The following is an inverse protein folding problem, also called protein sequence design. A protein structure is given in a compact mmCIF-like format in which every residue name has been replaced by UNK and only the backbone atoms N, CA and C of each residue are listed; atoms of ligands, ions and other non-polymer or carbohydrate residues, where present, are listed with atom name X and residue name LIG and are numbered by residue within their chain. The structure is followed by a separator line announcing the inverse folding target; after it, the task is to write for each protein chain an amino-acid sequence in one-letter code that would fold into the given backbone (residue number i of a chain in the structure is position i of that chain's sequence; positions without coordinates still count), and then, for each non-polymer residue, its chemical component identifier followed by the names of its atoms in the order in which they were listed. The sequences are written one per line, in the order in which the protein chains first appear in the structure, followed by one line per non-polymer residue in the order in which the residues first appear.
data_IF_782605350675
#
_entry.id   IF_782605350675
#
_cell.length_a   1.000
_cell.length_b   1.000
_cell.length_c   1.000
_cell.angle_alpha   90.00
_cell.angle_beta   90.00
_cell.angle_gamma   90.00
#
_symmetry.space_group_name_H-M   'P 1'
#
loop_
_entity.id
_entity.type
_entity.pdbx_description
1 polymer ?
#
# COMPACT_ATOMS: atom_id res chain seq x y z
N UNK A 1 4.49 8.17 5.31
CA UNK A 1 3.93 6.97 5.98
C UNK A 1 4.74 5.51 5.89
N UNK A 2 4.44 5.04 6.92
CA UNK A 2 5.37 3.50 7.53
C UNK A 2 4.57 2.37 6.76
N UNK A 3 5.73 1.37 6.59
CA UNK A 3 5.45 0.04 5.87
C UNK A 3 4.15 -0.87 6.29
N UNK A 4 4.45 -0.49 8.05
CA UNK A 4 3.11 -0.90 8.76
C UNK A 4 1.96 -0.67 8.62
N UNK A 5 2.25 1.02 8.09
CA UNK A 5 0.67 1.73 7.97
C UNK A 5 0.11 1.29 6.64
N UNK A 6 1.12 0.96 5.86
CA UNK A 6 0.57 0.27 4.30
C UNK A 6 -0.02 -1.24 4.23
N UNK A 7 1.01 -1.91 5.38
CA UNK A 7 0.30 -3.02 5.61
C UNK A 7 -0.83 -3.24 6.14
N UNK A 8 -1.37 -2.41 7.21
CA UNK A 8 -3.00 -1.89 7.78
C UNK A 8 -3.58 -1.81 6.83
N UNK A 9 -3.58 -0.67 5.82
CA UNK A 9 -4.18 0.02 4.62
C UNK A 9 -4.79 -1.45 3.74
N UNK A 10 -3.50 -1.64 3.83
CA UNK A 10 -3.85 -2.85 2.34
C UNK A 10 -4.52 -4.09 3.01
N UNK A 11 -4.37 -4.69 3.98
CA UNK A 11 -5.48 -5.48 4.76
C UNK A 11 -6.90 -4.57 4.91
N UNK A 12 -7.12 -3.98 5.03
CA UNK A 12 -8.15 -3.20 5.52
C UNK A 12 -9.08 -3.18 4.01
N UNK A 13 -8.27 -2.97 2.89
CA UNK A 13 -8.71 -2.96 1.79
C UNK A 13 -8.95 -4.08 1.09
N UNK A 14 -8.37 -5.20 1.79
CA UNK A 14 -9.20 -6.70 1.23
C UNK A 14 -7.43 -7.46 0.56
N UNK A 15 -6.69 -6.44 0.65
CA UNK A 15 -5.59 -7.15 -0.18
C UNK A 15 -4.62 -7.58 1.25
N UNK A 16 -4.57 -8.72 1.45
CA UNK A 16 -3.43 -9.33 2.55
C UNK A 16 -2.19 -9.42 2.32
N UNK A 17 -1.19 -8.59 3.15
CA UNK A 17 0.17 -8.25 3.04
C UNK A 17 0.59 -9.23 3.69
N UNK A 18 0.39 -10.39 4.63
CA UNK A 18 0.49 -11.14 5.59
C UNK A 18 0.59 -10.11 7.57
N UNK A 19 1.46 -10.07 7.71
CA UNK A 19 1.53 -9.78 9.41
C UNK A 19 2.15 -8.62 8.63
N UNK A 20 1.43 -7.47 10.01
CA UNK A 20 1.25 -6.26 10.10
C UNK A 20 3.07 -6.13 11.23
N UNK A 21 3.76 -6.21 10.50
CA UNK A 21 5.08 -6.43 11.32
C UNK A 21 5.63 -5.75 11.04
N UNK A 22 5.82 -4.80 9.67
CA UNK A 22 6.80 -3.46 9.21
C UNK A 22 7.80 -4.45 8.62
N UNK A 23 7.41 -5.59 7.99
CA UNK A 23 8.86 -6.66 7.14
C UNK A 23 7.82 -6.24 5.86
N UNK A 24 9.09 -6.27 4.87
CA UNK A 24 8.68 -6.21 3.37
C UNK A 24 8.84 -7.73 2.68
N UNK A 25 7.84 -8.27 3.32
CA UNK A 25 7.59 -10.00 2.82
C UNK A 25 7.00 -10.04 1.04
N UNK A 26 7.58 -11.28 0.34
CA UNK A 26 6.52 -11.78 -0.63
C UNK A 26 5.62 -11.16 -0.65
N UNK A 27 4.34 -11.80 0.49
CA UNK A 27 2.82 -11.23 1.08
C UNK A 27 2.80 -9.71 0.83
N UNK A 28 3.93 -8.98 1.51
CA UNK A 28 3.52 -7.42 1.43
C UNK A 28 3.42 -6.75 -0.12
N UNK A 29 4.54 -7.44 -1.03
CA UNK A 29 4.77 -7.34 -2.57
C UNK A 29 3.43 -7.66 -2.92
N UNK A 30 3.06 -8.84 -2.93
CA UNK A 30 2.26 -9.22 -3.76
C UNK A 30 0.56 -8.33 -3.30
N UNK A 31 0.45 -8.39 -2.38
CA UNK A 31 -0.65 -7.17 -1.98
C UNK A 31 -0.34 -6.03 -2.53
N UNK A 32 0.67 -5.36 -2.51
CA UNK A 32 0.94 -4.22 -3.21
C UNK A 32 0.96 -3.84 -4.82
N UNK A 33 1.41 -5.30 -5.44
CA UNK A 33 1.03 -5.42 -6.68
C UNK A 33 -0.22 -5.58 -7.17
N UNK A 34 -1.09 -6.21 -6.04
CA UNK A 34 -2.68 -6.48 -6.83
C UNK A 34 -3.62 -5.07 -6.76
N UNK A 35 -2.72 -4.44 -5.43
CA UNK A 35 -3.90 -2.82 -5.14
C UNK A 35 -3.03 -2.08 -6.32
N UNK A 36 -1.83 -1.99 -6.66
CA UNK A 36 -1.24 -1.03 -7.71
C UNK A 36 -1.68 -1.39 -8.98
N UNK A 37 -2.48 -2.62 -9.64
CA UNK A 37 -2.94 -3.33 -10.31
C UNK A 37 -4.14 -2.76 -10.70
N UNK A 38 -5.17 -2.65 -9.21
CA UNK A 38 -6.49 -2.43 -9.00
C UNK A 38 -6.63 -0.88 -8.99
N UNK A 39 -5.83 -0.51 -8.87
CA UNK A 39 -6.06 1.34 -9.06
C UNK A 39 -5.25 1.89 -9.97
N UNK A 40 -4.72 0.84 -11.11
CA UNK A 40 -4.30 1.24 -12.51
C UNK A 40 -3.00 2.00 -12.10
N UNK A 41 -1.92 2.09 -11.16
CA UNK A 41 -0.70 2.12 -10.89
C UNK A 41 0.33 1.53 -11.59
N UNK A 42 1.52 2.40 -12.20
CA UNK A 42 2.37 1.12 -12.39
C UNK A 42 2.70 0.11 -11.16
N UNK A 43 2.91 -1.26 -11.89
CA UNK A 43 3.19 -2.36 -11.23
C UNK A 43 4.25 -2.96 -10.34
N UNK A 44 4.78 -1.83 -9.88
CA UNK A 44 5.98 -1.65 -9.11
C UNK A 44 6.30 -3.03 -8.25
N UNK A 45 5.28 -3.08 -7.43
CA UNK A 45 5.48 -4.07 -6.04
C UNK A 45 6.34 -3.51 -5.31
N UNK A 46 6.39 -1.96 -4.82
CA UNK A 46 6.91 -1.11 -4.14
C UNK A 46 6.56 -0.22 -3.09
N UNK A 47 6.76 0.73 -2.38
CA UNK A 47 5.86 1.61 -1.57
C UNK A 47 5.99 2.82 -2.08
N UNK A 48 6.03 3.11 -3.56
CA UNK A 48 6.06 4.39 -4.42
C UNK A 48 5.09 5.33 -3.85
N UNK A 49 5.71 6.76 -4.24
CA UNK A 49 4.80 7.60 -3.71
C UNK A 49 3.64 7.87 -4.20
N UNK A 50 3.09 7.23 -5.17
CA UNK A 50 1.87 7.37 -6.18
C UNK A 50 1.30 6.12 -5.01
N UNK A 51 1.80 4.82 -4.87
CA UNK A 51 1.05 3.71 -4.11
C UNK A 51 1.12 5.03 -2.27
N UNK A 52 1.37 5.25 -1.99
CA UNK A 52 1.60 5.55 -0.53
C UNK A 52 0.43 6.79 -0.57
N UNK A 53 0.33 7.73 -1.50
CA UNK A 53 -0.72 8.94 -1.74
C UNK A 53 -2.00 8.07 -1.64
N UNK A 54 -1.95 6.75 -1.95
CA UNK A 54 -3.62 6.44 -2.44
C UNK A 54 -3.94 5.34 -1.25
N UNK A 55 -2.89 4.90 -0.26
CA UNK A 55 -2.59 4.10 0.82
C UNK A 55 -3.26 4.99 2.15
N UNK A 56 -2.31 6.61 1.77
CA UNK A 56 -2.83 6.87 3.07
C UNK A 56 -4.35 7.72 3.62
N UNK A 57 -4.52 7.89 4.62
CA UNK A 57 -6.15 8.17 5.53
C UNK A 57 -6.14 9.64 4.36
N UNK A 58 -7.22 9.70 4.06
CA UNK A 58 -8.16 11.22 3.54
C UNK A 58 -7.80 12.29 3.97
N UNK A 59 -6.99 12.51 4.88
CA UNK A 59 -6.40 13.61 5.47
C UNK A 59 -4.88 13.97 5.11
N UNK A 60 -4.58 13.70 4.08
CA UNK A 60 -3.69 14.47 3.39
C UNK A 60 -3.62 14.68 2.29
N UNK A 61 -5.28 14.56 1.33
CA UNK A 61 -5.17 15.12 0.21
C UNK A 61 -5.29 16.83 -0.06
N UNK A 62 -4.45 17.68 0.38
CA UNK A 62 -4.09 18.63 0.30
C UNK A 62 -3.35 19.26 -0.62
N UNK A 63 -3.77 18.99 -2.11
CA UNK A 63 -3.23 19.97 -2.86
C UNK A 63 -3.44 21.88 -2.76
N UNK A 64 -2.08 22.59 -2.82
CA UNK A 64 -2.10 23.60 -3.96
C UNK A 64 -1.77 22.64 -5.37
#
# INVERSE_FOLDING_TARGET
MSLKSAQLALKRLGYDPGPVDDVYGQRTRSALTRFQRAKHLPVSGTLDDETLRLLAPRSEATAP
#
